data_IF_522688942213
#
_entry.id   IF_522688942213
#
_cell.length_a   1.000
_cell.length_b   1.000
_cell.length_c   1.000
_cell.angle_alpha   90.00
_cell.angle_beta   90.00
_cell.angle_gamma   90.00
#
_symmetry.space_group_name_H-M   'P 1'
#
loop_
_entity.id
_entity.type
_entity.pdbx_description
1 polymer ?
#
# COMPACT_ATOMS: atom_id res chain seq x y z
N UNK A 1 -3.91 -12.43 -27.82
CA UNK A 1 -3.13 -13.42 -27.43
C UNK A 1 -2.50 -13.33 -25.58
N UNK A 2 -3.21 -12.34 -25.21
CA UNK A 2 -3.06 -12.04 -24.00
C UNK A 2 -3.76 -12.90 -23.04
N UNK A 3 -5.02 -13.43 -23.51
CA UNK A 3 -6.07 -14.03 -22.40
C UNK A 3 -5.73 -15.44 -22.95
N UNK A 4 -4.77 -16.02 -23.35
CA UNK A 4 -5.00 -17.88 -22.96
C UNK A 4 -3.73 -17.99 -22.08
N UNK A 5 -2.66 -16.96 -22.08
CA UNK A 5 -2.18 -17.53 -20.72
C UNK A 5 -2.33 -17.21 -19.09
N UNK A 6 -3.47 -16.06 -19.16
CA UNK A 6 -3.95 -16.02 -17.61
C UNK A 6 -5.15 -17.76 -17.43
N UNK A 7 -5.44 -18.13 -18.15
CA UNK A 7 -6.24 -19.62 -18.14
C UNK A 7 -5.36 -20.79 -17.71
N UNK A 8 -4.69 -20.86 -18.15
CA UNK A 8 -3.03 -21.96 -17.89
C UNK A 8 -2.84 -21.79 -16.37
N UNK A 9 -3.01 -21.24 -15.41
CA UNK A 9 -3.13 -20.86 -13.83
C UNK A 9 -4.27 -21.63 -12.97
N UNK A 10 -5.32 -21.00 -13.15
CA UNK A 10 -6.84 -21.10 -12.65
C UNK A 10 -7.39 -23.22 -12.94
N UNK A 11 -6.45 -23.65 -12.79
CA UNK A 11 -7.22 -25.02 -12.82
C UNK A 11 -6.51 -26.28 -11.95
N UNK A 12 -5.90 -25.77 -11.00
CA UNK A 12 -5.88 -26.50 -9.37
C UNK A 12 -6.34 -26.05 -8.37
N UNK A 13 -7.41 -26.41 -8.32
CA UNK A 13 -8.10 -25.69 -7.05
C UNK A 13 -8.23 -27.10 -6.07
N UNK A 14 -7.09 -27.03 -4.95
CA UNK A 14 -7.25 -28.11 -3.96
C UNK A 14 -5.84 -28.14 -3.22
N UNK A 15 -6.55 -27.11 -1.85
CA UNK A 15 -5.73 -27.01 -1.31
C UNK A 15 -4.18 -26.20 -1.16
N UNK A 16 -4.46 -25.19 -1.41
CA UNK A 16 -3.26 -23.53 -1.35
C UNK A 16 -2.52 -23.76 0.21
N UNK A 17 -1.44 -24.32 0.33
CA UNK A 17 -0.47 -23.40 0.84
C UNK A 17 -0.37 -22.11 0.63
N UNK A 18 -0.10 -21.33 1.35
CA UNK A 18 0.43 -19.93 1.22
C UNK A 18 1.43 -19.89 0.82
N UNK A 19 1.57 -19.82 -0.64
CA UNK A 19 3.28 -20.11 -1.15
C UNK A 19 3.09 -18.97 -2.27
N UNK A 20 3.33 -17.84 -1.83
CA UNK A 20 3.33 -16.43 -2.71
C UNK A 20 5.35 -16.46 -2.53
N UNK A 21 5.60 -16.89 -3.41
CA UNK A 21 6.85 -16.93 -3.80
C UNK A 21 7.03 -15.51 -4.00
N UNK A 22 7.91 -14.89 -2.35
CA UNK A 22 8.60 -13.83 -1.80
C UNK A 22 9.60 -13.63 -1.97
N UNK A 23 9.62 -13.17 -3.82
CA UNK A 23 11.28 -13.48 -4.71
C UNK A 23 11.87 -11.93 -4.05
N UNK A 24 13.14 -12.63 -3.37
CA UNK A 24 14.41 -11.67 -2.94
C UNK A 24 15.11 -10.93 -4.14
N UNK A 25 16.08 -10.39 -3.69
CA UNK A 25 16.79 -9.52 -4.25
C UNK A 25 17.96 -10.40 -5.48
N UNK A 26 18.22 -11.59 -4.80
CA UNK A 26 19.28 -12.96 -4.64
C UNK A 26 18.66 -14.41 -5.72
N UNK A 27 16.92 -13.78 -5.61
CA UNK A 27 16.56 -14.37 -6.63
C UNK A 27 16.29 -14.22 -8.13
N UNK A 28 15.69 -12.31 -8.02
CA UNK A 28 15.61 -12.09 -9.59
C UNK A 28 17.26 -11.88 -9.93
N UNK A 29 18.12 -11.23 -9.31
CA UNK A 29 19.05 -11.63 -9.76
C UNK A 29 19.76 -12.81 -10.32
N UNK A 30 20.04 -14.07 -9.56
CA UNK A 30 19.94 -15.26 -9.87
C UNK A 30 19.09 -15.43 -11.65
N UNK A 31 18.12 -15.47 -11.21
CA UNK A 31 17.48 -15.88 -12.37
C UNK A 31 17.71 -14.55 -13.73
N UNK A 32 18.11 -13.49 -13.62
CA UNK A 32 18.45 -12.56 -14.43
C UNK A 32 19.79 -13.25 -15.25
N UNK A 33 20.55 -13.38 -14.41
CA UNK A 33 21.95 -14.14 -14.86
C UNK A 33 21.84 -15.10 -15.50
N UNK A 34 21.54 -16.25 -15.21
CA UNK A 34 20.78 -17.78 -16.02
C UNK A 34 20.12 -17.24 -16.88
N UNK A 35 19.26 -16.09 -17.33
CA UNK A 35 18.34 -15.93 -18.78
C UNK A 35 19.55 -15.40 -19.61
N UNK A 36 20.50 -13.95 -19.10
CA UNK A 36 21.24 -13.46 -20.11
C UNK A 36 22.28 -14.46 -20.53
N UNK A 37 22.65 -15.69 -20.22
CA UNK A 37 23.58 -16.78 -20.68
C UNK A 37 22.37 -17.11 -22.08
N UNK A 38 21.68 -16.68 -22.03
CA UNK A 38 20.68 -17.55 -23.16
C UNK A 38 20.07 -16.69 -24.44
N UNK A 39 19.87 -15.47 -23.80
CA UNK A 39 19.28 -14.25 -24.33
C UNK A 39 19.76 -12.66 -23.96
N UNK A 40 19.50 -11.77 -24.68
CA UNK A 40 19.82 -10.57 -24.74
C UNK A 40 19.05 -10.33 -23.29
N UNK A 41 19.66 -9.07 -22.90
CA UNK A 41 19.22 -8.69 -21.07
C UNK A 41 17.95 -7.84 -21.86
N UNK A 42 17.42 -7.28 -22.74
CA UNK A 42 16.30 -6.70 -23.10
C UNK A 42 15.45 -7.70 -22.97
N UNK A 43 15.61 -8.74 -23.62
CA UNK A 43 14.45 -9.74 -23.67
C UNK A 43 14.35 -10.42 -22.13
N UNK A 44 15.44 -10.98 -21.51
CA UNK A 44 15.04 -10.97 -20.06
C UNK A 44 14.35 -10.34 -19.17
N UNK A 45 14.89 -9.16 -19.02
CA UNK A 45 14.12 -7.70 -18.61
C UNK A 45 12.31 -8.06 -19.17
N UNK A 46 11.87 -7.80 -20.26
CA UNK A 46 10.79 -8.40 -20.86
C UNK A 46 9.91 -9.56 -20.09
N UNK A 47 10.70 -10.76 -20.25
CA UNK A 47 10.60 -11.58 -19.42
C UNK A 47 9.83 -12.20 -17.67
N UNK A 48 11.24 -11.22 -17.18
CA UNK A 48 10.89 -11.02 -15.81
C UNK A 48 9.66 -10.35 -15.47
N UNK A 49 9.14 -9.42 -16.12
CA UNK A 49 8.31 -8.20 -16.06
C UNK A 49 6.77 -9.02 -16.30
N UNK A 50 6.60 -9.44 -17.67
CA UNK A 50 5.58 -10.41 -18.06
C UNK A 50 5.66 -11.49 -16.98
N UNK A 51 6.46 -11.66 -16.20
CA UNK A 51 6.65 -13.27 -15.30
C UNK A 51 5.92 -12.55 -14.07
N UNK A 52 5.97 -11.16 -13.95
CA UNK A 52 6.02 -10.59 -12.34
C UNK A 52 6.39 -11.19 -11.42
N UNK A 53 7.87 -11.38 -11.92
CA UNK A 53 9.29 -11.73 -10.97
C UNK A 53 9.90 -11.17 -10.37
N UNK A 54 9.41 -10.18 -9.64
CA UNK A 54 9.62 -8.64 -9.00
C UNK A 54 10.23 -8.78 -7.68
N UNK A 55 11.21 -7.80 -6.96
CA UNK A 55 11.44 -8.00 -5.55
C UNK A 55 11.06 -7.57 -4.44
N UNK A 56 10.17 -8.01 -3.97
CA UNK A 56 9.45 -7.73 -2.56
C UNK A 56 10.06 -7.39 -1.49
N UNK A 57 9.26 -6.20 -0.97
CA UNK A 57 9.87 -5.53 0.16
C UNK A 57 8.34 -5.68 1.29
N UNK A 58 8.12 -6.29 2.05
CA UNK A 58 6.74 -6.14 3.04
C UNK A 58 7.28 -5.40 3.95
N UNK A 59 6.23 -4.74 4.35
CA UNK A 59 5.81 -3.75 6.10
C UNK A 59 4.61 -4.29 6.55
N UNK A 60 4.71 -4.60 7.50
CA UNK A 60 2.90 -4.71 8.40
C UNK A 60 3.20 -4.51 9.45
N UNK A 61 1.74 -3.79 10.35
CA UNK A 61 1.34 -3.90 11.75
C UNK A 61 0.36 -4.37 11.85
N UNK A 62 0.23 -5.57 12.93
CA UNK A 62 -0.59 -6.11 13.41
C UNK A 62 -1.74 -5.88 14.00
N UNK A 63 -0.98 -4.21 14.92
CA UNK A 63 -1.47 -4.28 16.13
C UNK A 63 -2.83 -3.45 16.28
N UNK A 64 -3.83 -4.03 16.85
CA UNK A 64 -5.39 -3.69 16.87
C UNK A 64 -5.79 -2.24 16.96
N UNK A 65 -6.50 -1.65 16.84
CA UNK A 65 -6.67 -0.15 16.67
C UNK A 65 -7.82 0.25 16.29
N UNK A 66 -8.42 0.49 17.08
CA UNK A 66 -10.00 1.45 17.21
C UNK A 66 -9.90 2.86 16.66
N UNK A 67 -10.02 3.36 15.70
CA UNK A 67 -9.91 4.70 15.45
C UNK A 67 -11.99 5.33 15.59
N UNK A 68 -11.92 5.80 16.92
CA UNK A 68 -13.12 6.30 16.68
C UNK A 68 -13.02 7.90 16.34
N UNK A 69 -13.90 8.24 15.47
CA UNK A 69 -14.49 9.27 14.84
C UNK A 69 -14.95 10.19 16.32
N UNK A 70 -15.56 10.01 17.58
CA UNK A 70 -15.49 10.67 18.54
C UNK A 70 -14.15 11.28 19.27
N UNK A 71 -12.85 10.62 18.74
CA UNK A 71 -11.64 11.04 19.16
C UNK A 71 -11.24 12.18 18.49
N UNK A 72 -11.86 13.01 17.73
CA UNK A 72 -11.45 14.35 16.87
C UNK A 72 -12.35 15.08 17.44
N UNK A 73 -12.33 16.35 17.51
CA UNK A 73 -13.17 17.55 17.68
C UNK A 73 -14.35 17.05 16.83
N UNK A 74 -13.58 17.62 15.43
CA UNK A 74 -14.68 17.26 14.13
C UNK A 74 -15.54 16.18 13.81
N UNK A 75 -15.10 15.39 14.98
CA UNK A 75 -15.59 13.94 14.26
C UNK A 75 -15.16 12.94 13.06
N UNK A 76 -13.58 13.83 12.56
CA UNK A 76 -13.08 13.47 11.40
C UNK A 76 -11.74 12.75 11.95
N UNK A 77 -11.71 11.44 12.33
CA UNK A 77 -10.51 10.53 12.76
C UNK A 77 -9.87 10.40 12.17
N UNK A 78 -8.76 10.48 12.28
CA UNK A 78 -7.25 9.66 11.57
C UNK A 78 -6.24 9.33 12.35
N UNK A 79 -5.68 7.99 12.09
CA UNK A 79 -4.56 7.49 12.82
C UNK A 79 -3.64 7.31 11.70
N UNK A 80 -2.28 7.43 11.54
CA UNK A 80 -1.31 6.83 10.70
C UNK A 80 -1.07 5.22 11.40
N UNK A 81 -1.76 3.84 11.02
CA UNK A 81 -1.86 2.58 11.33
C UNK A 81 -0.29 2.22 11.14
N UNK A 82 0.30 2.06 9.82
CA UNK A 82 1.29 1.66 9.45
C UNK A 82 2.48 2.85 8.36
N UNK A 83 3.65 3.00 8.53
CA UNK A 83 4.44 3.94 7.50
C UNK A 83 5.63 2.45 7.26
N UNK A 84 6.10 2.07 5.90
CA UNK A 84 6.66 1.33 5.75
C UNK A 84 8.40 1.62 5.69
N UNK A 85 8.66 0.74 5.57
CA UNK A 85 10.50 0.97 5.43
C UNK A 85 11.05 1.71 4.14
N UNK A 86 11.74 2.30 3.80
CA UNK A 86 12.16 3.65 2.49
C UNK A 86 12.31 2.77 1.51
N UNK A 87 11.57 3.44 0.69
CA UNK A 87 11.74 2.89 -1.02
C UNK A 87 13.16 2.80 -1.42
N UNK A 88 13.72 1.64 -1.78
CA UNK A 88 14.88 1.41 -1.94
C UNK A 88 15.61 2.23 -3.34
N UNK A 89 16.32 2.47 -3.03
CA UNK A 89 17.38 3.50 -4.18
C UNK A 89 17.86 2.85 -5.04
N UNK A 90 18.20 3.32 -5.65
CA UNK A 90 18.58 2.85 -7.69
C UNK A 90 19.39 2.16 -7.51
N UNK A 91 20.54 2.30 -6.39
CA UNK A 91 22.20 2.25 -5.95
C UNK A 91 22.61 1.83 -4.78
N UNK A 92 21.01 1.09 -4.17
CA UNK A 92 21.77 0.63 -3.02
C UNK A 92 22.42 -1.38 -3.40
N UNK A 93 23.78 -1.02 -2.13
CA UNK A 93 24.72 -2.10 -2.56
C UNK A 93 24.00 -2.97 -1.62
N UNK A 94 22.89 -3.77 -2.16
CA UNK A 94 22.24 -5.47 -1.69
C UNK A 94 23.55 -6.11 -1.94
N UNK A 95 24.13 -6.54 -0.80
CA UNK A 95 25.17 -7.52 -0.62
C UNK A 95 26.26 -7.82 -1.54
N UNK A 96 26.75 -6.49 -1.74
CA UNK A 96 28.21 -6.48 -2.72
C UNK A 96 28.01 -6.43 -4.05
N UNK A 97 27.10 -6.88 -4.78
CA UNK A 97 27.24 -6.64 -6.02
C UNK A 97 27.14 -4.71 -6.62
N UNK A 98 27.34 -4.52 -8.16
CA UNK A 98 27.76 -3.94 -8.46
C UNK A 98 26.22 -3.41 -8.60
N UNK A 99 26.04 -2.15 -8.48
CA UNK A 99 24.36 -1.27 -8.36
C UNK A 99 23.56 -1.92 -8.79
N UNK A 100 22.68 -2.87 -8.51
CA UNK A 100 21.23 -3.30 -9.14
C UNK A 100 20.47 -2.42 -9.14
N UNK A 101 19.80 -1.43 -10.42
CA UNK A 101 18.65 -0.54 -10.37
C UNK A 101 17.49 -1.08 -10.34
N UNK A 102 16.71 -0.97 -8.92
CA UNK A 102 15.53 -1.50 -8.89
C UNK A 102 14.29 -0.17 -9.13
N UNK A 103 13.30 -0.61 -9.57
CA UNK A 103 12.17 0.25 -9.99
C UNK A 103 10.91 -0.18 -9.28
N UNK A 104 10.32 0.71 -8.52
CA UNK A 104 8.72 0.03 -7.91
C UNK A 104 7.94 0.33 -9.16
N UNK A 105 7.06 -0.86 -9.12
CA UNK A 105 6.57 -1.18 -10.82
C UNK A 105 5.04 -1.37 -9.90
N UNK A 106 5.17 -1.87 -8.51
CA UNK A 106 2.85 -2.28 -8.15
C UNK A 106 3.60 -2.07 -6.50
N UNK A 107 2.35 -2.11 -5.59
CA UNK A 107 2.01 -2.05 -4.47
C UNK A 107 1.26 -2.19 -4.12
N UNK A 108 0.87 -3.14 -2.92
CA UNK A 108 -0.20 -4.37 -2.63
C UNK A 108 -0.28 -3.62 -1.11
N UNK A 109 -1.72 -3.70 -0.85
CA UNK A 109 -2.15 -3.25 0.21
C UNK A 109 -2.97 -4.77 0.70
N UNK A 110 -2.87 -5.07 1.91
CA UNK A 110 -3.99 -6.07 2.41
C UNK A 110 -3.97 -5.51 3.80
N UNK A 111 -5.13 -5.63 4.10
CA UNK A 111 -5.81 -5.01 5.17
C UNK A 111 -7.33 -5.75 5.80
N UNK A 112 -6.88 -6.13 6.94
CA UNK A 112 -7.81 -6.68 7.82
C UNK A 112 -8.44 -5.59 8.86
N UNK A 113 -10.50 -5.20 8.59
CA UNK A 113 -10.50 -4.51 9.22
C UNK A 113 -12.17 -4.48 9.42
N UNK A 114 -12.79 -4.02 9.80
CA UNK A 114 -14.53 -3.48 9.52
C UNK A 114 -14.89 -2.50 10.55
N UNK A 115 -15.83 -1.90 10.01
CA UNK A 115 -16.67 -0.98 10.47
C UNK A 115 -17.28 -0.92 12.08
N UNK A 116 -18.01 -0.11 12.86
CA UNK A 116 -18.79 -0.51 14.08
C UNK A 116 -19.52 -1.79 13.75
N UNK A 117 -20.59 -2.40 12.69
CA UNK A 117 -20.98 -2.95 12.71
C UNK A 117 -22.77 -2.94 12.72
N UNK A 118 -22.83 -1.71 12.37
CA UNK A 118 -24.52 -0.97 12.49
C UNK A 118 -24.51 0.33 11.73
N UNK A 119 -25.63 0.55 11.24
CA UNK A 119 -26.04 1.82 10.83
C UNK A 119 -27.04 2.04 10.15
N UNK A 120 -28.01 3.12 10.88
CA UNK A 120 -29.15 3.59 11.02
C UNK A 120 -29.90 4.08 9.65
N UNK A 121 -29.00 4.34 9.02
CA UNK A 121 -29.30 4.59 7.09
C UNK A 121 -29.13 3.10 6.09
N UNK A 122 -30.52 2.46 5.30
CA UNK A 122 -30.11 1.77 4.66
C UNK A 122 -29.85 1.17 3.69
N UNK A 123 -29.55 2.58 2.91
CA UNK A 123 -28.27 2.79 2.06
C UNK A 123 -26.89 2.44 2.43
N UNK A 124 -26.46 2.53 3.13
CA UNK A 124 -25.49 2.43 3.62
C UNK A 124 -24.80 0.69 3.72
N UNK A 125 -26.34 -0.11 4.23
CA UNK A 125 -26.08 -0.88 4.82
C UNK A 125 -25.74 -2.40 3.58
N UNK A 126 -24.43 -3.00 3.85
CA UNK A 126 -23.62 -4.22 3.45
C UNK A 126 -23.11 -3.32 2.06
N UNK A 127 -22.75 -1.94 2.11
CA UNK A 127 -22.24 -1.82 0.89
C UNK A 127 -20.71 -0.93 1.38
N UNK A 128 -19.88 -0.75 0.34
CA UNK A 128 -18.58 0.17 1.01
C UNK A 128 -19.04 1.98 1.11
N UNK A 129 -20.25 2.38 1.01
CA UNK A 129 -20.52 3.64 1.14
C UNK A 129 -20.16 4.05 2.28
N UNK A 130 -19.66 3.80 3.22
CA UNK A 130 -19.69 3.94 4.88
C UNK A 130 -18.72 5.28 4.78
N UNK A 131 -18.45 5.50 6.16
CA UNK A 131 -17.45 6.89 6.86
C UNK A 131 -16.54 6.20 7.30
N UNK A 132 -15.97 4.98 7.23
CA UNK A 132 -14.74 4.60 7.27
C UNK A 132 -13.69 3.92 6.56
N UNK A 133 -12.74 4.40 6.07
CA UNK A 133 -11.80 3.72 5.08
C UNK A 133 -10.65 4.52 5.57
N UNK A 134 -9.54 4.22 4.68
CA UNK A 134 -8.04 3.42 4.80
C UNK A 134 -7.94 4.49 3.32
N UNK A 135 -6.36 5.49 3.47
CA UNK A 135 -5.83 6.34 2.61
C UNK A 135 -4.43 6.28 2.45
N UNK A 136 -3.60 6.16 1.29
CA UNK A 136 -2.58 6.01 1.07
C UNK A 136 -1.94 7.72 1.29
N UNK A 137 -0.24 7.44 1.61
CA UNK A 137 0.15 8.89 1.17
C UNK A 137 2.01 8.57 1.36
N UNK A 138 2.26 9.16 0.58
CA UNK A 138 3.61 9.35 0.07
C UNK A 138 4.34 10.30 1.42
N UNK A 139 5.35 9.81 2.18
CA UNK A 139 6.02 10.54 2.83
C UNK A 139 7.52 10.62 2.46
N UNK A 140 7.81 12.01 2.23
CA UNK A 140 8.89 12.14 1.56
C UNK A 140 9.86 12.71 2.18
N UNK A 141 11.12 12.85 3.62
CA UNK A 141 11.30 13.25 4.64
C UNK A 141 12.27 14.18 4.46
N UNK A 142 12.59 14.20 3.16
CA UNK A 142 14.04 14.99 2.70
C UNK A 142 13.01 16.39 2.32
N UNK A 143 11.82 17.10 2.56
CA UNK A 143 11.27 17.81 2.04
C UNK A 143 11.08 18.64 3.34
N UNK A 144 11.43 17.97 4.73
CA UNK A 144 11.69 18.50 5.69
C UNK A 144 12.79 18.91 6.81
N UNK A 145 12.92 19.47 7.32
CA UNK A 145 14.21 19.50 8.38
C UNK A 145 14.16 20.25 9.91
N UNK A 146 12.69 19.97 9.87
CA UNK A 146 11.94 20.26 11.12
C UNK A 146 12.04 18.96 12.45
N UNK A 147 13.06 18.97 12.95
CA UNK A 147 13.05 17.93 14.44
C UNK A 147 11.31 17.55 14.96
N UNK A 148 10.81 18.06 15.09
CA UNK A 148 9.41 17.75 15.58
C UNK A 148 8.93 16.85 14.55
N UNK A 149 9.01 16.97 12.82
CA UNK A 149 8.41 15.94 12.57
C UNK A 149 9.35 14.65 11.94
N UNK A 150 10.32 14.92 12.06
CA UNK A 150 11.22 13.99 12.21
C UNK A 150 10.76 12.98 13.61
N UNK A 151 11.14 13.36 14.75
CA UNK A 151 10.38 12.55 15.85
C UNK A 151 9.48 11.65 15.29
N UNK A 152 8.25 12.41 15.13
CA UNK A 152 6.74 11.66 14.99
C UNK A 152 6.68 10.98 13.60
N UNK A 153 8.00 11.21 13.16
CA UNK A 153 8.15 10.03 12.09
C UNK A 153 8.54 8.91 12.55
N UNK A 154 9.50 8.94 12.94
CA UNK A 154 10.40 7.94 13.81
C UNK A 154 9.65 7.31 14.84
N UNK A 155 8.43 7.99 15.78
CA UNK A 155 7.02 7.13 15.81
C UNK A 155 6.69 6.47 15.54
N UNK A 156 5.74 6.80 14.16
CA UNK A 156 5.09 6.28 13.34
C UNK A 156 5.87 4.77 12.61
N UNK A 157 7.06 5.28 12.57
CA UNK A 157 7.57 4.20 11.80
C UNK A 157 7.42 2.63 12.68
N UNK A 158 7.53 3.09 14.22
CA UNK A 158 7.49 2.03 15.15
C UNK A 158 6.13 1.42 15.52
N UNK A 159 4.99 2.11 14.98
CA UNK A 159 3.74 1.59 14.69
C UNK A 159 2.63 3.13 14.99
N UNK A 160 1.52 2.82 15.25
CA UNK A 160 0.69 3.23 14.91
C UNK A 160 0.32 4.68 15.82
N UNK A 161 0.49 5.65 14.52
CA UNK A 161 0.31 7.26 15.83
C UNK A 161 -0.65 8.17 15.40
N UNK A 162 -0.76 8.95 15.86
CA UNK A 162 -2.04 10.49 16.03
C UNK A 162 -1.19 10.92 14.71
N UNK A 163 -2.28 11.49 13.88
CA UNK A 163 -2.14 12.35 12.62
C UNK A 163 -2.69 13.72 13.17
N UNK A 164 -1.75 14.50 14.35
CA UNK A 164 -2.04 15.83 14.52
C UNK A 164 -2.34 17.24 13.60
N UNK A 165 -3.00 17.18 12.85
CA UNK A 165 -3.02 17.95 12.41
C UNK A 165 -2.71 19.95 12.88
N UNK A 166 -2.00 19.78 13.62
CA UNK A 166 -1.49 21.36 14.19
C UNK A 166 -0.14 21.33 14.19
N UNK A 167 0.59 20.33 13.30
CA UNK A 167 1.81 19.67 13.10
C UNK A 167 2.09 20.14 11.97
N UNK A 168 0.71 20.30 10.71
CA UNK A 168 1.08 20.65 9.40
C UNK A 168 1.94 19.55 8.92
N UNK A 169 2.02 18.37 9.19
CA UNK A 169 2.89 16.90 8.50
C UNK A 169 2.44 17.16 6.95
N UNK A 170 1.23 17.76 6.32
CA UNK A 170 0.78 17.55 5.22
C UNK A 170 1.23 17.89 4.28
N UNK A 171 1.41 19.78 4.35
CA UNK A 171 2.13 20.51 3.65
C UNK A 171 3.93 19.90 3.44
N UNK A 172 4.70 19.25 4.73
CA UNK A 172 5.52 19.47 4.66
C UNK A 172 6.32 18.25 4.80
N UNK A 173 5.82 16.74 4.83
CA UNK A 173 6.15 15.58 3.76
C UNK A 173 5.53 15.16 2.95
N UNK A 174 3.72 15.19 2.99
CA UNK A 174 3.07 14.21 2.41
C UNK A 174 3.30 14.65 1.05
N UNK A 175 3.26 14.12 0.04
CA UNK A 175 4.05 14.31 -1.79
C UNK A 175 2.20 14.59 -2.31
N UNK A 176 1.69 15.34 -2.69
CA UNK A 176 1.03 15.90 -3.48
C UNK A 176 0.43 15.29 -4.94
N UNK A 177 -0.72 15.17 -5.08
CA UNK A 177 -1.43 13.92 -6.18
C UNK A 177 -1.10 15.49 -7.43
N UNK A 178 -1.41 14.48 -8.66
CA UNK A 178 -1.53 15.16 -9.70
C UNK A 178 -1.81 16.05 -10.13
N UNK A 179 -3.28 15.91 -9.37
CA UNK A 179 -4.78 16.89 -9.79
C UNK A 179 -4.27 17.90 -8.72
N UNK A 180 -3.22 18.08 -7.85
CA UNK A 180 -2.77 19.07 -6.41
C UNK A 180 -4.02 19.10 -6.11
N UNK A 181 -4.67 18.66 -5.83
CA UNK A 181 -6.34 18.66 -4.93
C UNK A 181 -6.02 18.16 -3.27
N UNK A 182 -4.77 17.20 -3.54
CA UNK A 182 -5.11 16.06 -2.39
C UNK A 182 -3.67 15.81 -2.20
N UNK A 183 -3.01 15.78 -1.28
CA UNK A 183 -1.62 14.57 -0.69
C UNK A 183 -1.86 13.29 -0.61
N UNK A 184 -3.44 12.68 -0.58
CA UNK A 184 -3.57 11.09 0.30
C UNK A 184 -4.70 10.67 -1.08
N UNK A 185 -4.28 9.38 -1.49
CA UNK A 185 -5.31 8.57 -2.09
C UNK A 185 -6.14 8.18 -1.12
N UNK A 186 -7.49 7.82 -1.82
CA UNK A 186 -8.37 6.83 -1.33
C UNK A 186 -7.74 5.35 -1.32
N UNK A 187 -7.56 4.46 -0.27
CA UNK A 187 -7.30 3.45 -0.66
C UNK A 187 -8.43 2.34 -0.62
N UNK A 188 -9.33 2.42 0.47
CA UNK A 188 -10.25 0.64 0.93
C UNK A 188 -11.11 2.05 1.69
N UNK A 189 -12.85 1.65 1.43
CA UNK A 189 -13.63 1.71 2.35
C UNK A 189 -13.96 0.61 3.04
N UNK A 190 -14.34 0.55 4.38
CA UNK A 190 -14.71 -0.94 5.10
C UNK A 190 -16.16 -1.15 4.26
N UNK A 191 -16.50 -2.57 5.01
CA UNK A 191 -17.59 -3.18 4.04
C UNK A 191 -18.90 -2.82 5.98
N UNK A 192 -19.96 -2.00 4.77
CA UNK A 192 -20.42 -1.23 6.00
C UNK A 192 -21.86 -2.30 7.00
N UNK A 193 -21.31 -2.00 8.22
CA UNK A 193 -22.73 -2.25 8.93
C UNK A 193 -22.45 -4.08 9.54
N UNK A 194 -21.21 -4.69 9.39
CA UNK A 194 -20.69 -5.50 9.27
C UNK A 194 -20.35 -6.23 10.79
N UNK A 195 -20.69 -7.01 11.38
CA UNK A 195 -19.97 -7.49 12.62
C UNK A 195 -18.77 -8.22 12.41
N UNK A 196 -17.97 -8.65 11.63
CA UNK A 196 -16.99 -9.73 10.89
C UNK A 196 -16.22 -8.93 10.30
N UNK A 197 -14.77 -8.95 10.48
CA UNK A 197 -13.90 -8.44 9.46
C UNK A 197 -13.55 -9.05 8.77
N UNK A 198 -13.80 -8.17 7.71
CA UNK A 198 -13.12 -7.89 6.27
C UNK A 198 -11.38 -8.10 5.62
N UNK A 199 -11.02 -9.28 4.93
CA UNK A 199 -9.58 -8.82 3.88
C UNK A 199 -9.80 -8.29 2.56
N UNK A 200 -9.15 -6.76 2.86
CA UNK A 200 -9.46 -6.20 1.23
C UNK A 200 -7.75 -6.14 0.90
N UNK A 201 -7.91 -6.87 -0.35
CA UNK A 201 -6.85 -6.56 -1.10
C UNK A 201 -6.76 -5.45 -2.32
N UNK A 202 -5.90 -4.79 -2.21
CA UNK A 202 -6.18 -3.44 -3.12
C UNK A 202 -4.52 -3.60 -4.02
N UNK A 203 -4.17 -3.72 -5.12
CA UNK A 203 -3.22 -3.56 -5.60
C UNK A 203 -3.06 -2.66 -6.44
N UNK A 204 -2.04 -1.61 -6.92
CA UNK A 204 -1.74 -0.59 -7.67
C UNK A 204 -0.58 -0.76 -7.97
N UNK A 205 -0.70 -0.59 -9.70
CA UNK A 205 0.44 -0.82 -10.30
C UNK A 205 0.43 0.51 -11.67
N UNK A 206 1.84 0.56 -12.24
CA UNK A 206 2.12 1.73 -13.34
C UNK A 206 1.04 1.76 -14.31
N UNK A 207 0.73 0.88 -14.84
CA UNK A 207 0.00 0.23 -16.14
C UNK A 207 -1.49 -0.01 -15.84
N UNK A 208 -2.01 -0.18 -14.90
CA UNK A 208 -3.48 -0.57 -15.38
C UNK A 208 -4.18 -0.07 -13.16
N UNK A 209 -4.73 0.55 -13.34
CA UNK A 209 -5.81 0.72 -12.09
C UNK A 209 -6.59 -0.91 -12.41
N UNK A 210 -7.12 -1.51 -11.64
CA UNK A 210 -7.78 -2.67 -11.96
C UNK A 210 -8.92 -2.81 -10.69
N UNK A 211 -9.22 -1.33 -10.36
CA UNK A 211 -10.85 -1.17 -9.20
C UNK A 211 -12.12 -0.86 -9.62
N UNK A 212 -12.83 -1.91 -9.86
CA UNK A 212 -14.60 -1.54 -10.38
C UNK A 212 -15.03 -0.80 -8.71
N UNK A 213 -15.87 0.45 -8.55
CA UNK A 213 -16.26 0.97 -7.15
C UNK A 213 -17.10 0.47 -7.02
N UNK A 214 -17.68 -1.29 -7.12
CA UNK A 214 -18.42 -1.91 -6.06
C UNK A 214 -17.54 -2.45 -5.24
N UNK A 215 -15.88 -2.64 -5.02
CA UNK A 215 -15.26 -3.33 -4.13
C UNK A 215 -14.71 -2.21 -2.89
N UNK A 216 -15.32 -1.19 -3.10
CA UNK A 216 -14.63 0.20 -2.28
C UNK A 216 -13.28 0.49 -2.27
N UNK A 217 -12.58 -0.48 -3.10
CA UNK A 217 -10.98 0.17 -3.32
C UNK A 217 -11.12 1.59 -4.27
N UNK A 218 -9.85 1.98 -3.76
CA UNK A 218 -9.74 3.26 -4.72
C UNK A 218 -8.63 2.86 -5.66
N UNK A 219 -8.49 3.99 -6.83
CA UNK A 219 -7.96 3.76 -8.00
C UNK A 219 -6.35 3.57 -7.87
N UNK A 220 -5.97 4.55 -7.42
CA UNK A 220 -4.51 4.95 -6.69
C UNK A 220 -3.69 5.35 -8.31
N UNK A 221 -4.44 6.07 -8.62
CA UNK A 221 -3.42 6.65 -10.20
C UNK A 221 -2.52 7.52 -10.08
N UNK A 222 -1.65 7.32 -10.61
CA UNK A 222 0.08 7.93 -10.77
C UNK A 222 0.47 7.89 -8.88
N UNK A 223 -0.03 6.97 -8.03
CA UNK A 223 0.59 6.56 -6.81
C UNK A 223 2.16 5.90 -6.88
N UNK A 224 2.15 5.27 -7.93
CA UNK A 224 3.57 4.23 -8.08
C UNK A 224 4.41 5.00 -8.73
N UNK A 225 4.12 5.56 -9.78
CA UNK A 225 4.48 6.41 -9.93
C UNK A 225 5.61 7.63 -9.67
N UNK A 226 4.92 8.17 -8.59
CA UNK A 226 5.13 9.43 -7.78
C UNK A 226 6.17 8.95 -6.72
N UNK A 227 6.66 7.72 -6.66
CA UNK A 227 7.38 6.89 -5.63
C UNK A 227 8.92 7.31 -5.88
N UNK A 228 9.77 7.96 -4.64
CA UNK A 228 11.21 7.72 -5.18
C UNK A 228 11.93 7.39 -4.46
N UNK A 229 13.21 7.31 -4.29
CA UNK A 229 14.04 6.62 -3.68
C UNK A 229 14.05 7.19 -2.12
N UNK A 230 14.22 6.72 -1.10
CA UNK A 230 13.83 7.06 0.37
C UNK A 230 12.22 7.91 0.59
N UNK A 231 11.73 7.63 -0.12
CA UNK A 231 10.18 7.71 0.59
C UNK A 231 9.44 6.75 0.90
N UNK A 232 8.37 6.89 1.79
CA UNK A 232 8.09 5.27 2.61
C UNK A 232 6.32 5.63 2.31
N UNK A 233 5.76 5.09 2.37
CA UNK A 233 4.10 4.77 2.06
C UNK A 233 3.59 4.87 3.63
N UNK A 234 2.56 5.88 4.20
CA UNK A 234 1.85 5.67 5.27
C UNK A 234 0.42 5.56 4.48
N UNK A 235 -0.09 4.65 5.38
CA UNK A 235 -1.07 3.60 5.12
C UNK A 235 -1.89 4.35 6.47
N UNK A 236 -3.67 5.07 6.08
CA UNK A 236 -3.89 6.01 7.19
C UNK A 236 -5.35 5.35 7.52
N UNK A 237 -5.67 5.32 8.58
CA UNK A 237 -7.10 5.06 8.99
C UNK A 237 -8.13 6.10 9.67
N UNK A 238 -9.03 6.03 8.67
CA UNK A 238 -10.30 7.37 9.08
C UNK A 238 -11.90 6.72 9.33
N UNK A 239 -12.27 7.64 10.42
CA UNK A 239 -13.42 7.45 10.83
C UNK A 239 -14.21 8.97 10.65
N UNK A 240 -15.82 8.99 10.10
CA UNK A 240 -16.21 9.92 10.32
C UNK A 240 -17.73 10.11 10.63
N UNK A 241 -18.15 10.86 11.57
CA UNK A 241 -19.21 10.74 11.89
C UNK A 241 -19.22 10.43 13.58
N UNK A 242 -19.91 11.50 14.69
CA UNK A 242 -19.95 10.42 15.61
C UNK A 242 -19.83 9.00 16.37
N UNK A 243 -20.49 8.59 15.56
CA UNK A 243 -21.00 6.82 15.79
C UNK A 243 -19.85 5.93 15.08
N UNK A 244 -19.31 6.37 14.36
CA UNK A 244 -18.59 5.17 13.09
C UNK A 244 -17.24 5.22 13.85
N UNK A 245 -16.84 4.31 13.83
CA UNK A 245 -15.46 3.38 14.11
C UNK A 245 -14.48 2.69 13.27
N UNK A 246 -13.72 2.91 12.53
CA UNK A 246 -12.96 1.73 12.05
C UNK A 246 -12.08 0.78 12.74
N UNK A 247 -12.54 0.02 12.84
CA UNK A 247 -11.43 -1.14 13.78
C UNK A 247 -10.59 -1.73 12.65
N UNK A 248 -9.35 -1.93 12.91
CA UNK A 248 -8.02 -2.05 12.29
C UNK A 248 -7.57 -3.01 13.20
N UNK A 249 -7.52 -4.29 12.09
CA UNK A 249 -6.42 -5.59 13.21
C UNK A 249 -5.28 -5.45 12.25
N UNK A 250 -5.28 -5.49 11.14
CA UNK A 250 -4.23 -5.62 10.33
C UNK A 250 -3.75 -4.66 9.13
N UNK A 251 -2.60 -4.52 9.34
CA UNK A 251 -2.24 -3.80 7.53
C UNK A 251 -1.33 -4.34 7.12
N UNK A 252 -1.01 -4.93 6.01
CA UNK A 252 0.24 -5.35 5.07
C UNK A 252 0.23 -4.52 3.61
N UNK A 253 1.56 -3.83 3.80
CA UNK A 253 1.77 -3.32 2.44
C UNK A 253 3.14 -3.93 1.64
N UNK A 254 3.02 -4.62 0.53
CA UNK A 254 4.18 -4.90 -0.22
C UNK A 254 4.34 -4.00 -1.22
N UNK A 255 5.99 -3.72 -1.52
CA UNK A 255 6.41 -3.14 -2.91
C UNK A 255 6.84 -4.02 -3.58
N UNK A 256 6.49 -3.80 -4.57
CA UNK A 256 6.99 -4.81 -6.00
C UNK A 256 8.24 -4.35 -6.91
N UNK A 257 9.55 -4.64 -6.66
CA UNK A 257 10.07 -3.54 -7.39
C UNK A 257 10.61 -4.68 -8.83
N UNK A 258 10.81 -3.92 -9.91
CA UNK A 258 11.37 -4.20 -11.36
C UNK A 258 12.68 -3.99 -11.25
N UNK A 259 13.53 -4.91 -12.21
CA UNK A 259 14.89 -4.68 -12.24
C UNK A 259 14.86 -3.60 -13.53
N UNK A 260 16.12 -2.81 -13.09
CA UNK A 260 15.74 -1.50 -14.27
C UNK A 260 17.51 -0.74 -15.29
#
# INVERSE_FOLDING_TARGET
MSWLIKRALTFFSGESPDTSLSARLTDVVAARDALVCILPLELVYIILDLAEYWVQVKSACTLPRAVAASNSPTHNASLCYLVTAPILDHNQHLDGEDGVRLKPVCVQFEILSRDQGWVGDDHLRSTYQGHTWFEAAILRPSRTTDPTLHSWLDGAIRGPAKMDASIGYHAALEVTSDDAKSTRWELQRNFCASLFSYSHVVTWNVEVSTTGTASGAGEGEGFVERLIAGDRIAVVARAQYPQWCNNVAQVVVTVHYALA
#
